data_IF_416745862653
#
_entry.id   IF_416745862653
#
_cell.length_a   1.000
_cell.length_b   1.000
_cell.length_c   1.000
_cell.angle_alpha   90.00
_cell.angle_beta   90.00
_cell.angle_gamma   90.00
#
_symmetry.space_group_name_H-M   'P 1'
#
loop_
_entity.id
_entity.type
_entity.pdbx_description
1 polymer ?
#
# COMPACT_ATOMS: atom_id res chain seq x y z
N UNK A 1 4.42 -17.18 -24.24
CA UNK A 1 5.23 -16.07 -24.44
C UNK A 1 5.34 -15.53 -23.41
N UNK A 2 6.97 -15.20 -22.31
CA UNK A 2 6.73 -13.79 -21.63
C UNK A 2 8.46 -13.58 -21.76
N UNK A 3 8.50 -12.22 -20.48
CA UNK A 3 9.55 -12.16 -20.63
C UNK A 3 10.49 -12.62 -19.50
N UNK A 4 11.68 -13.00 -19.48
CA UNK A 4 12.51 -12.98 -18.09
C UNK A 4 13.15 -11.80 -17.89
N UNK A 5 13.06 -11.77 -16.37
CA UNK A 5 13.83 -9.87 -16.17
C UNK A 5 14.51 -10.99 -14.64
N UNK A 6 16.05 -10.24 -14.52
CA UNK A 6 16.94 -11.03 -13.77
C UNK A 6 17.86 -9.82 -13.04
N UNK A 7 17.79 -9.48 -11.77
CA UNK A 7 18.27 -8.52 -11.24
C UNK A 7 19.28 -8.79 -10.08
N UNK A 8 20.60 -7.99 -9.43
CA UNK A 8 20.89 -8.07 -8.28
C UNK A 8 20.93 -7.02 -7.69
N UNK A 9 20.83 -7.02 -6.27
CA UNK A 9 20.62 -5.62 -5.29
C UNK A 9 21.71 -5.65 -4.57
N UNK A 10 22.71 -4.80 -4.28
CA UNK A 10 23.71 -4.55 -4.21
C UNK A 10 23.85 -3.54 -2.80
N UNK A 11 24.56 -3.55 -1.47
CA UNK A 11 25.01 -2.74 -0.94
C UNK A 11 26.61 -2.73 -0.12
N UNK A 12 26.87 -1.51 -1.04
CA UNK A 12 28.52 -1.22 -0.83
C UNK A 12 29.19 -2.54 -1.61
N UNK A 13 29.00 -2.41 -2.72
CA UNK A 13 29.52 -3.62 -3.80
C UNK A 13 29.19 -5.08 -3.36
N UNK A 14 28.44 -5.12 -2.23
CA UNK A 14 28.34 -6.81 -1.71
C UNK A 14 26.72 -6.71 -2.45
N UNK A 15 26.86 -7.91 -2.79
CA UNK A 15 25.66 -8.93 -3.34
C UNK A 15 24.93 -9.08 -2.15
N UNK A 16 23.50 -8.45 -1.88
CA UNK A 16 22.29 -8.72 -1.02
C UNK A 16 21.52 -10.19 -1.43
N UNK A 17 21.14 -10.08 -2.64
CA UNK A 17 20.32 -11.23 -2.88
C UNK A 17 19.67 -10.73 -4.71
N UNK A 18 19.64 -12.33 -5.12
CA UNK A 18 19.06 -12.25 -6.41
C UNK A 18 17.60 -12.46 -6.90
N UNK A 19 17.07 -11.52 -7.81
CA UNK A 19 15.90 -11.75 -8.09
C UNK A 19 15.81 -12.34 -9.33
N UNK A 20 14.68 -12.87 -9.44
CA UNK A 20 13.91 -13.71 -10.73
C UNK A 20 12.19 -13.06 -10.69
N UNK A 21 12.40 -12.22 -12.06
CA UNK A 21 10.75 -11.77 -12.22
C UNK A 21 10.17 -12.82 -14.05
N UNK A 22 8.87 -13.49 -13.89
CA UNK A 22 8.82 -13.82 -15.38
C UNK A 22 7.74 -13.20 -15.13
N UNK A 23 7.56 -11.64 -16.78
CA UNK A 23 6.40 -10.81 -16.39
C UNK A 23 5.80 -11.82 -18.25
N UNK A 24 4.28 -11.56 -18.07
CA UNK A 24 3.69 -11.93 -19.04
C UNK A 24 3.72 -10.66 -20.25
N UNK A 25 4.11 -10.90 -21.55
CA UNK A 25 3.96 -10.04 -22.49
C UNK A 25 2.58 -10.05 -22.80
N UNK A 26 2.09 -8.70 -22.98
CA UNK A 26 0.85 -8.18 -23.24
C UNK A 26 0.90 -8.20 -24.73
N UNK A 27 0.57 -9.27 -25.06
CA UNK A 27 0.41 -9.66 -26.68
C UNK A 27 -0.55 -8.67 -27.23
N UNK A 28 -1.67 -8.50 -27.19
CA UNK A 28 -3.06 -8.12 -27.52
C UNK A 28 -2.75 -6.33 -26.72
N UNK A 29 -1.83 -5.60 -27.42
CA UNK A 29 -1.38 -4.18 -27.37
C UNK A 29 -2.64 -3.41 -27.52
N UNK A 30 -3.82 -3.03 -26.75
CA UNK A 30 -4.65 -1.38 -26.83
C UNK A 30 -3.72 -1.05 -26.66
N UNK A 31 -3.64 -0.29 -27.48
CA UNK A 31 -2.85 1.31 -27.21
C UNK A 31 -2.89 2.12 -26.15
N UNK A 32 -4.38 2.11 -25.41
CA UNK A 32 -5.04 2.84 -24.03
C UNK A 32 -4.29 1.51 -22.65
N UNK A 33 -4.00 0.68 -23.11
CA UNK A 33 -3.99 -0.15 -21.72
C UNK A 33 -3.01 -0.04 -21.38
N UNK A 34 -1.59 0.61 -21.94
CA UNK A 34 -0.63 0.69 -20.74
C UNK A 34 -0.48 2.05 -20.37
N UNK A 35 -1.15 3.21 -20.37
CA UNK A 35 -1.48 4.41 -19.44
C UNK A 35 -2.10 4.03 -18.43
N UNK A 36 -3.11 3.14 -18.23
CA UNK A 36 -4.15 2.61 -17.14
C UNK A 36 -3.06 1.93 -16.05
N UNK A 37 -2.28 0.66 -16.68
CA UNK A 37 -1.50 -0.42 -16.29
C UNK A 37 -0.46 0.45 -14.80
N UNK A 38 -0.08 1.48 -15.97
CA UNK A 38 0.98 3.18 -15.42
C UNK A 38 -0.10 3.34 -14.04
N UNK A 39 -0.96 4.04 -14.02
CA UNK A 39 -1.95 4.02 -13.43
C UNK A 39 -2.26 3.18 -11.84
N UNK A 40 -2.16 2.23 -12.43
CA UNK A 40 -2.54 1.47 -11.64
C UNK A 40 -1.34 0.65 -10.62
N UNK A 41 0.00 0.94 -11.22
CA UNK A 41 1.11 0.78 -10.80
C UNK A 41 1.44 2.15 -9.89
N UNK A 42 1.60 3.27 -10.00
CA UNK A 42 1.36 4.29 -9.36
C UNK A 42 0.67 5.11 -8.23
N UNK A 43 -0.47 3.54 -8.14
CA UNK A 43 -1.57 3.95 -7.10
C UNK A 43 -1.25 2.93 -6.28
N UNK A 44 -0.38 2.33 -6.63
CA UNK A 44 0.01 1.09 -5.56
C UNK A 44 1.38 1.66 -4.74
N UNK A 45 2.32 2.58 -5.51
CA UNK A 45 3.10 3.24 -4.85
C UNK A 45 3.03 4.37 -4.01
N UNK A 46 1.75 4.84 -4.44
CA UNK A 46 1.08 5.98 -3.46
C UNK A 46 0.70 5.13 -2.01
N UNK A 47 0.20 4.28 -2.43
CA UNK A 47 -0.66 3.49 -1.06
C UNK A 47 0.72 3.01 -0.19
N UNK A 48 1.44 2.75 -0.93
CA UNK A 48 2.65 2.01 -0.51
C UNK A 48 3.55 3.38 0.69
N UNK A 49 3.69 4.40 0.13
CA UNK A 49 4.19 5.60 0.75
C UNK A 49 2.92 5.99 1.63
N UNK A 50 1.85 5.95 2.11
CA UNK A 50 1.00 6.02 2.80
C UNK A 50 0.71 5.24 4.05
N UNK A 51 1.38 4.13 3.54
CA UNK A 51 1.52 2.50 4.70
C UNK A 51 3.02 2.72 5.06
N UNK A 52 3.96 3.60 4.91
CA UNK A 52 5.44 3.47 5.34
C UNK A 52 5.46 4.66 6.31
N UNK A 53 4.32 6.01 6.21
CA UNK A 53 3.88 7.11 6.71
C UNK A 53 3.20 7.06 8.25
N UNK A 54 2.56 5.74 7.93
CA UNK A 54 1.62 5.63 8.88
C UNK A 54 1.94 4.86 9.61
N UNK A 55 2.98 3.26 8.98
CA UNK A 55 4.12 3.11 10.17
C UNK A 55 4.83 3.59 11.12
N UNK A 56 5.77 4.84 10.57
CA UNK A 56 6.79 5.59 10.97
C UNK A 56 6.20 6.29 11.90
N UNK A 57 4.52 6.95 12.01
CA UNK A 57 4.26 7.59 13.24
C UNK A 57 4.05 6.86 14.13
N UNK A 58 3.60 5.51 13.87
CA UNK A 58 2.97 4.51 14.65
C UNK A 58 4.50 4.03 15.51
N UNK A 59 5.17 3.90 14.84
CA UNK A 59 6.32 3.28 15.91
C UNK A 59 7.27 3.60 16.41
N UNK A 60 7.68 5.37 15.94
CA UNK A 60 8.13 6.15 16.60
C UNK A 60 7.98 7.19 17.42
N UNK A 61 8.00 7.54 18.39
CA UNK A 61 8.41 9.27 18.81
C UNK A 61 8.74 10.31 17.93
N UNK A 62 7.76 11.25 17.96
CA UNK A 62 8.10 12.58 17.28
C UNK A 62 10.06 12.91 17.28
N UNK A 63 10.94 12.40 18.51
CA UNK A 63 11.75 12.78 18.82
C UNK A 63 13.12 11.70 18.13
N UNK A 64 12.56 11.04 17.36
CA UNK A 64 13.71 10.11 16.63
C UNK A 64 13.55 10.16 14.86
N UNK A 65 14.21 10.66 14.61
CA UNK A 65 14.06 11.57 13.01
C UNK A 65 15.27 10.62 12.29
N UNK A 66 15.34 9.28 13.07
CA UNK A 66 16.15 7.85 12.43
C UNK A 66 16.14 7.84 10.84
N UNK A 67 16.78 7.35 10.16
CA UNK A 67 16.30 7.31 8.58
C UNK A 67 16.38 5.62 8.55
N UNK A 68 14.84 5.33 8.87
CA UNK A 68 14.96 3.83 9.08
C UNK A 68 14.43 3.18 7.20
N UNK A 69 15.43 2.04 7.60
CA UNK A 69 15.10 1.54 5.96
C UNK A 69 13.78 0.65 6.31
N UNK A 70 12.81 0.94 5.42
CA UNK A 70 11.75 0.62 5.24
C UNK A 70 11.47 -1.05 4.03
N UNK A 71 13.00 -1.64 3.59
CA UNK A 71 13.15 -1.90 2.68
C UNK A 71 12.27 -3.57 2.95
N UNK A 72 12.06 -4.06 3.85
CA UNK A 72 11.26 -5.28 3.99
C UNK A 72 10.14 -4.76 3.83
N UNK A 73 9.56 -3.88 4.06
CA UNK A 73 8.14 -4.02 3.69
C UNK A 73 7.67 -3.28 2.33
N UNK A 74 8.51 -3.05 1.47
CA UNK A 74 8.45 -2.72 0.09
C UNK A 74 8.66 -4.17 -0.16
N UNK A 75 9.69 -4.72 -0.56
CA UNK A 75 9.79 -6.34 -1.07
C UNK A 75 8.35 -7.32 -0.59
N UNK A 76 7.73 -7.27 0.65
CA UNK A 76 6.43 -7.82 1.00
C UNK A 76 5.50 -7.26 0.91
N UNK A 77 4.86 -5.91 0.49
CA UNK A 77 4.15 -5.29 -0.19
C UNK A 77 4.11 -5.71 -1.35
N UNK A 78 5.18 -5.41 -2.34
CA UNK A 78 5.33 -5.67 -3.89
C UNK A 78 5.29 -7.00 -4.17
N UNK A 79 5.60 -8.04 -3.04
CA UNK A 79 5.17 -9.48 -3.26
C UNK A 79 3.96 -9.98 -2.78
N UNK A 80 3.71 -9.60 -1.87
CA UNK A 80 2.13 -9.58 -1.78
C UNK A 80 0.70 -8.85 -2.77
N UNK A 81 0.87 -7.94 -2.88
CA UNK A 81 0.26 -7.17 -3.76
C UNK A 81 0.69 -7.96 -5.48
N UNK A 82 1.34 -8.27 -6.25
CA UNK A 82 2.23 -8.65 -7.55
C UNK A 82 0.88 -9.75 -8.12
N UNK A 83 0.55 -10.34 -7.39
CA UNK A 83 -0.63 -11.54 -7.93
C UNK A 83 -1.99 -11.01 -7.93
N UNK A 84 -2.07 -9.44 -7.18
CA UNK A 84 -3.82 -8.54 -7.68
C UNK A 84 -3.04 -7.58 -8.81
N UNK A 85 -2.31 -7.26 -8.92
CA UNK A 85 -1.94 -6.12 -10.47
C UNK A 85 -2.31 -7.61 -11.80
N UNK A 86 -1.61 -8.84 -11.68
CA UNK A 86 -1.59 -9.68 -12.75
C UNK A 86 -2.91 -9.59 -12.82
N UNK A 87 -4.19 -10.02 -12.11
CA UNK A 87 -4.89 -10.24 -12.14
C UNK A 87 -5.76 -9.20 -12.69
N UNK A 88 -5.61 -7.70 -12.47
CA UNK A 88 -5.76 -6.42 -12.70
C UNK A 88 -5.62 -6.98 -14.07
N UNK A 89 -4.51 -6.90 -14.72
CA UNK A 89 -3.47 -7.03 -16.23
C UNK A 89 -4.93 -8.70 -17.27
N UNK A 90 -5.20 -9.11 -16.67
CA UNK A 90 -5.00 -10.57 -17.25
C UNK A 90 -7.33 -9.80 -17.47
N UNK A 91 -7.92 -9.21 -16.60
CA UNK A 91 -9.64 -8.66 -16.56
C UNK A 91 -9.44 -7.53 -18.21
N UNK A 92 -8.63 -6.73 -17.88
CA UNK A 92 -8.48 -5.98 -18.80
C UNK A 92 -8.16 -6.37 -20.53
N UNK A 93 -7.62 -7.59 -20.04
CA UNK A 93 -7.16 -8.34 -21.84
C UNK A 93 -8.55 -9.02 -22.12
N UNK A 94 -9.33 -9.62 -20.92
CA UNK A 94 -10.57 -10.12 -21.50
C UNK A 94 -11.46 -8.66 -21.47
N UNK A 95 -11.57 -7.86 -21.65
CA UNK A 95 -12.12 -6.64 -22.24
C UNK A 95 -13.16 -5.83 -21.29
N UNK A 96 -12.80 -6.19 -19.88
CA UNK A 96 -13.45 -5.32 -18.72
C UNK A 96 -13.55 -4.17 -18.94
N UNK A 97 -14.25 -2.90 -18.29
CA UNK A 97 -13.67 -1.96 -18.57
C UNK A 97 -12.61 -1.22 -17.52
N UNK A 98 -11.25 -0.65 -18.23
CA UNK A 98 -10.11 -0.49 -17.54
C UNK A 98 -10.40 0.74 -15.85
N UNK A 99 -11.49 1.44 -16.40
CA UNK A 99 -12.03 2.87 -15.27
C UNK A 99 -12.57 1.87 -14.00
N UNK A 100 -13.29 1.42 -14.24
CA UNK A 100 -14.32 0.22 -13.57
C UNK A 100 -13.25 -0.34 -12.45
N UNK A 101 -12.08 -1.00 -13.24
CA UNK A 101 -11.10 -1.87 -12.73
C UNK A 101 -10.31 -1.24 -11.62
N UNK A 102 -9.65 -0.11 -12.23
CA UNK A 102 -8.67 0.75 -11.89
C UNK A 102 -9.13 1.19 -10.17
N UNK A 103 -10.51 1.82 -10.28
CA UNK A 103 -11.52 2.30 -8.88
C UNK A 103 -11.47 0.87 -8.11
N UNK A 104 -11.85 -0.10 -8.83
CA UNK A 104 -11.74 -1.54 -7.47
C UNK A 104 -9.98 -1.77 -7.27
N UNK A 105 -9.97 -1.93 -8.33
CA UNK A 105 -7.68 -1.82 -7.64
C UNK A 105 -7.17 -1.00 -6.31
N UNK A 106 -7.48 0.41 -6.87
CA UNK A 106 -7.10 1.64 -5.38
C UNK A 106 -7.63 0.97 -4.11
N UNK A 107 -9.00 0.56 -4.36
CA UNK A 107 -9.96 -0.04 -3.11
C UNK A 107 -9.25 -1.04 -2.04
N UNK A 108 -8.56 -1.93 -3.32
CA UNK A 108 -8.05 -3.15 -2.93
C UNK A 108 -6.72 -3.51 -2.20
N UNK A 109 -6.09 -1.97 -2.96
CA UNK A 109 -4.74 -2.05 -2.72
C UNK A 109 -4.77 -0.97 -0.95
N UNK A 110 -5.78 0.01 -1.08
CA UNK A 110 -5.73 0.74 0.18
C UNK A 110 -6.35 -0.73 1.33
N UNK A 111 -7.48 -1.29 0.90
CA UNK A 111 -7.86 -2.08 2.26
C UNK A 111 -6.73 -2.94 2.41
N UNK A 112 -5.77 -3.63 1.62
CA UNK A 112 -4.61 -4.40 1.67
C UNK A 112 -3.57 -3.75 2.92
N UNK A 113 -3.42 -2.35 2.10
CA UNK A 113 -2.14 -1.45 3.50
C UNK A 113 -2.92 -1.31 4.86
N UNK A 114 -3.77 -0.88 4.83
CA UNK A 114 -4.83 -1.10 6.11
C UNK A 114 -4.66 -1.98 7.13
N UNK A 115 -4.47 -3.51 6.25
CA UNK A 115 -4.55 -4.70 7.18
C UNK A 115 -3.20 -4.95 7.40
N UNK A 116 -2.22 -4.69 6.52
CA UNK A 116 -0.50 -4.66 6.52
C UNK A 116 -0.09 -3.76 7.72
N UNK A 117 -0.86 -2.54 7.66
CA UNK A 117 -0.63 -1.87 8.92
C UNK A 117 -1.37 -2.48 10.42
N UNK A 118 -2.25 -2.47 10.43
CA UNK A 118 -2.42 -3.72 11.68
C UNK A 118 -2.06 -4.95 11.99
N UNK A 119 -1.29 -5.37 11.37
CA UNK A 119 -0.98 -6.68 11.20
C UNK A 119 0.64 -6.35 12.01
N UNK A 120 1.56 -5.28 11.81
CA UNK A 120 2.82 -4.88 11.41
C UNK A 120 3.05 -4.25 12.94
N UNK A 121 2.02 -3.55 13.53
CA UNK A 121 2.06 -2.61 14.24
C UNK A 121 2.75 -2.53 15.62
N UNK A 122 1.86 -4.12 16.05
CA UNK A 122 1.77 -4.66 16.97
C UNK A 122 3.63 -5.61 16.94
N UNK A 123 3.86 -5.68 16.69
CA UNK A 123 5.30 -6.52 16.45
C UNK A 123 6.57 -5.03 15.89
N UNK A 124 6.26 -3.96 16.56
CA UNK A 124 7.54 -2.89 16.26
C UNK A 124 8.74 -3.60 16.99
N UNK A 125 10.19 -3.77 16.36
CA UNK A 125 11.57 -4.31 16.89
C UNK A 125 12.16 -2.64 17.25
N UNK A 126 11.97 -1.89 17.93
CA UNK A 126 12.43 -1.05 17.69
C UNK A 126 12.35 -0.14 18.79
N UNK A 127 10.82 0.09 19.32
CA UNK A 127 10.64 0.71 20.67
C UNK A 127 9.25 0.17 21.06
N UNK A 128 8.97 0.09 22.66
CA UNK A 128 7.56 -0.41 23.42
C UNK A 128 6.55 0.15 22.15
N UNK A 129 5.82 -0.47 22.04
CA UNK A 129 4.28 -0.36 21.22
C UNK A 129 3.36 0.82 22.44
N UNK A 130 2.92 1.93 21.48
CA UNK A 130 2.36 2.47 22.29
C UNK A 130 0.90 2.66 21.57
N UNK A 131 -0.11 2.38 22.07
CA UNK A 131 -1.91 2.22 21.28
C UNK A 131 -2.34 3.57 21.28
N UNK A 132 -1.77 4.64 21.76
CA UNK A 132 -2.47 6.02 21.59
C UNK A 132 -1.88 6.28 20.31
N UNK A 133 -0.57 6.05 19.91
CA UNK A 133 0.24 6.38 18.50
C UNK A 133 -0.50 5.72 17.61
N UNK A 134 -0.43 3.82 17.75
CA UNK A 134 -1.18 3.69 16.77
C UNK A 134 -2.22 4.06 16.28
N UNK A 135 -3.23 3.81 17.38
CA UNK A 135 -4.63 4.45 17.21
C UNK A 135 -5.04 5.84 16.11
N UNK A 136 -4.14 6.84 16.77
CA UNK A 136 -4.27 7.85 15.91
C UNK A 136 -3.34 8.10 14.58
N UNK A 137 -2.32 7.18 14.59
CA UNK A 137 -1.93 6.85 12.94
C UNK A 137 -2.40 6.29 12.16
N UNK A 138 -3.34 4.81 12.35
CA UNK A 138 -4.63 4.28 12.06
C UNK A 138 -5.39 5.34 11.44
N UNK A 139 -6.34 5.98 12.49
CA UNK A 139 -7.17 6.89 12.02
C UNK A 139 -7.21 8.16 11.06
N UNK A 140 -5.56 8.27 11.23
CA UNK A 140 -4.83 9.73 10.41
C UNK A 140 -4.99 8.79 8.84
N UNK A 141 -4.86 7.75 8.49
CA UNK A 141 -4.07 7.28 7.28
C UNK A 141 -5.10 6.65 6.64
N UNK A 142 -6.00 5.86 7.64
CA UNK A 142 -6.67 4.56 7.19
C UNK A 142 -7.96 5.18 7.56
N UNK A 143 -8.66 6.04 7.39
CA UNK A 143 -9.93 6.63 7.66
C UNK A 143 -10.78 6.79 6.22
N UNK A 144 -11.72 6.48 5.69
CA UNK A 144 -12.59 6.81 4.69
C UNK A 144 -13.42 8.11 4.88
N UNK A 145 -13.44 9.04 3.72
CA UNK A 145 -14.35 10.01 3.77
C UNK A 145 -16.05 9.89 4.91
N UNK A 146 -16.67 9.08 4.31
CA UNK A 146 -17.71 8.20 5.59
C UNK A 146 -17.22 8.03 5.98
N UNK A 147 -16.24 7.34 7.09
CA UNK A 147 -16.03 6.80 8.50
C UNK A 147 -15.63 8.48 9.27
N UNK A 148 -15.10 9.61 8.37
CA UNK A 148 -14.71 11.14 9.32
C UNK A 148 -16.10 11.38 9.18
N UNK A 149 -17.30 11.44 8.20
CA UNK A 149 -18.53 12.24 8.43
C UNK A 149 -19.26 11.65 9.63
N UNK A 150 -19.19 10.45 9.42
CA UNK A 150 -20.23 9.64 10.94
C UNK A 150 -19.36 9.99 12.03
N UNK A 151 -17.84 9.93 12.04
CA UNK A 151 -16.97 10.35 13.83
C UNK A 151 -17.71 11.33 14.05
N UNK A 152 -17.69 12.68 12.92
CA UNK A 152 -18.36 14.14 13.09
C UNK A 152 -19.77 14.01 13.83
N UNK A 153 -20.51 13.78 12.96
CA UNK A 153 -21.67 13.36 13.05
C UNK A 153 -22.11 12.62 14.87
N UNK A 154 -21.62 12.13 14.93
CA UNK A 154 -21.40 11.11 16.47
C UNK A 154 -21.27 11.92 17.80
N UNK A 155 -20.01 12.87 17.44
CA UNK A 155 -19.42 13.98 18.26
C UNK A 155 -20.38 15.15 18.62
N UNK A 156 -20.84 15.43 17.29
CA UNK A 156 -21.99 16.70 17.63
C UNK A 156 -23.34 16.54 18.22
N UNK A 157 -23.90 14.91 17.94
CA UNK A 157 -24.65 14.16 19.21
C UNK A 157 -24.62 13.94 20.41
N UNK A 158 -23.35 13.85 20.46
CA UNK A 158 -22.51 13.88 22.17
C UNK A 158 -22.66 15.44 22.64
N UNK A 159 -21.90 15.96 22.03
CA UNK A 159 -22.06 17.72 22.65
C UNK A 159 -23.21 17.91 22.85
N UNK A 160 -24.60 18.14 22.04
CA UNK A 160 -25.92 18.24 21.99
C UNK A 160 -26.94 17.58 23.32
N UNK A 161 -26.02 16.20 23.35
CA UNK A 161 -26.64 15.39 25.19
C UNK A 161 -26.00 16.05 26.09
N UNK A 162 -25.20 16.46 25.92
CA UNK A 162 -24.07 17.17 27.57
C UNK A 162 -24.65 18.72 27.38
N UNK A 163 -25.36 19.26 27.06
CA UNK A 163 -25.98 20.36 27.16
C UNK A 163 -27.72 20.35 27.97
#
# INVERSE_FOLDING_TARGET
MGLWGFGFDFEDMKVRCWYEHHFPLLLNKKEDLIPKLRLAAQAASHILSLLHRALKEAWFSEKKTTKLDFGFVDIDFWNKTQHRFLRLVRKIEEGQDPDELLSKWQKEMWLFARQDFDDRVFTNPYEPVDLERVMTARKKYFTTSAEKQNANAAREKKQEAAE
#
